data_IF_209660734880
#
_entry.id   IF_209660734880
#
_cell.length_a   1.000
_cell.length_b   1.000
_cell.length_c   1.000
_cell.angle_alpha   90.00
_cell.angle_beta   90.00
_cell.angle_gamma   90.00
#
_symmetry.space_group_name_H-M   'P 1'
#
loop_
_entity.id
_entity.type
_entity.pdbx_description
1 polymer ?
#
# COMPACT_ATOMS: atom_id res chain seq x y z
N UNK A 1 -24.74 -0.12 1.72
CA UNK A 1 -23.86 -0.25 2.87
C UNK A 1 -22.61 -1.42 2.58
N UNK A 2 -21.43 -0.99 1.68
CA UNK A 2 -20.49 -1.81 1.10
C UNK A 2 -19.44 -1.76 1.78
N UNK A 3 -19.56 -2.78 3.44
CA UNK A 3 -18.35 -2.31 4.82
C UNK A 3 -17.39 -3.13 4.21
N UNK A 4 -16.72 -4.35 3.29
CA UNK A 4 -16.43 -5.35 3.19
C UNK A 4 -15.14 -5.46 2.27
N UNK A 5 -14.85 -4.80 1.42
CA UNK A 5 -14.05 -3.95 0.59
C UNK A 5 -12.89 -3.52 0.72
N UNK A 6 -12.75 -2.96 1.46
CA UNK A 6 -11.73 -2.01 2.19
C UNK A 6 -11.11 -2.56 3.61
N UNK A 7 -11.43 -3.45 4.12
CA UNK A 7 -10.43 -3.74 5.22
C UNK A 7 -9.34 -4.67 4.86
N UNK A 8 -9.30 -5.63 3.77
CA UNK A 8 -7.56 -6.41 3.62
C UNK A 8 -6.88 -5.73 2.65
N UNK A 9 -7.49 -4.76 1.77
CA UNK A 9 -6.57 -4.05 1.08
C UNK A 9 -6.12 -2.53 1.89
N UNK A 10 -4.95 -2.67 1.98
CA UNK A 10 -3.94 -1.16 2.28
C UNK A 10 -3.21 -0.65 1.07
N UNK A 11 -3.23 0.25 0.80
CA UNK A 11 -2.52 1.13 -0.25
C UNK A 11 -1.61 2.23 0.44
N UNK A 12 -0.32 2.66 -0.45
CA UNK A 12 0.53 3.55 -0.45
C UNK A 12 1.31 3.63 -1.69
N UNK A 13 1.63 5.29 -1.44
CA UNK A 13 2.86 5.87 -3.08
C UNK A 13 3.51 5.67 -2.36
N UNK A 14 5.02 5.40 -3.19
CA UNK A 14 6.25 5.67 -3.36
C UNK A 14 6.77 5.76 -4.77
N UNK A 15 8.43 6.84 -4.43
CA UNK A 15 9.02 7.07 -5.57
C UNK A 15 9.74 6.15 -6.29
N UNK A 16 9.92 4.60 -5.63
CA UNK A 16 10.25 3.62 -6.39
C UNK A 16 9.46 3.12 -7.65
N UNK A 17 10.46 2.67 -8.53
CA UNK A 17 9.92 2.43 -9.62
C UNK A 17 9.31 0.55 -9.10
N UNK A 18 8.10 0.11 -9.72
CA UNK A 18 7.21 -1.01 -10.06
C UNK A 18 8.28 -2.00 -9.57
N UNK A 19 8.88 -2.09 -10.73
CA UNK A 19 9.77 -3.64 -10.39
C UNK A 19 10.54 -3.73 -8.60
N UNK A 20 11.03 -2.38 -8.32
CA UNK A 20 12.28 -2.60 -7.31
C UNK A 20 11.11 -2.55 -6.27
N UNK A 21 10.09 -2.03 -6.18
CA UNK A 21 8.83 -2.09 -5.34
C UNK A 21 8.99 -3.90 -5.15
N UNK A 22 8.41 -4.80 -5.73
CA UNK A 22 7.95 -5.98 -6.11
C UNK A 22 9.55 -6.62 -5.61
N UNK A 23 10.78 -6.27 -5.92
CA UNK A 23 12.12 -6.74 -5.51
C UNK A 23 12.10 -6.43 -3.38
N UNK A 24 11.79 -5.51 -3.62
CA UNK A 24 11.82 -4.94 -2.20
C UNK A 24 10.84 -5.84 -1.46
N UNK A 25 9.66 -5.73 -1.76
CA UNK A 25 8.94 -6.88 -1.20
C UNK A 25 8.95 -8.36 -0.38
N UNK A 26 9.98 -8.70 -1.69
CA UNK A 26 10.09 -10.28 -1.70
C UNK A 26 11.40 -10.40 -0.59
N UNK A 27 12.12 -9.35 -0.90
CA UNK A 27 13.31 -9.42 0.44
C UNK A 27 12.88 -9.24 1.88
N UNK A 28 11.99 -7.90 1.91
CA UNK A 28 11.31 -8.09 3.09
C UNK A 28 10.58 -9.08 4.00
N UNK A 29 9.75 -9.39 2.91
CA UNK A 29 9.10 -10.84 3.91
C UNK A 29 9.75 -11.81 3.66
N UNK A 30 10.45 -12.69 3.08
CA UNK A 30 11.48 -13.57 3.10
C UNK A 30 12.68 -13.59 3.99
N UNK A 31 12.84 -12.39 4.57
CA UNK A 31 14.20 -12.18 5.25
C UNK A 31 13.55 -12.07 7.11
N UNK A 32 12.18 -12.53 6.93
CA UNK A 32 11.21 -12.23 8.73
C UNK A 32 11.68 -13.19 9.09
N UNK A 33 11.71 -13.20 10.32
CA UNK A 33 11.90 -14.80 11.19
C UNK A 33 10.43 -15.28 11.75
N UNK A 34 10.57 -16.46 11.75
CA UNK A 34 8.95 -16.93 12.27
C UNK A 34 7.77 -16.98 11.94
N UNK A 35 6.49 -16.98 12.08
CA UNK A 35 5.03 -17.19 11.59
C UNK A 35 5.00 -16.02 10.26
N UNK A 36 6.17 -14.95 10.29
CA UNK A 36 5.59 -13.99 9.13
C UNK A 36 6.64 -14.13 8.06
N UNK A 37 7.17 -15.25 8.03
CA UNK A 37 7.72 -14.91 6.63
C UNK A 37 7.13 -15.58 5.67
N UNK A 38 7.70 -15.26 4.73
CA UNK A 38 6.50 -15.54 3.34
C UNK A 38 7.25 -15.17 1.87
N UNK A 39 7.21 -16.70 1.41
CA UNK A 39 7.56 -17.16 0.40
C UNK A 39 7.79 -16.84 -1.00
N UNK A 40 8.30 -16.67 -2.49
CA UNK A 40 7.41 -16.29 -3.41
C UNK A 40 6.79 -17.80 -4.06
N UNK A 41 5.62 -17.65 -4.12
CA UNK A 41 4.32 -18.26 -4.65
C UNK A 41 4.50 -18.62 -6.42
N UNK A 42 4.09 -16.97 -6.71
CA UNK A 42 4.00 -16.79 -7.91
C UNK A 42 4.79 -15.65 -8.31
N UNK A 43 4.88 -14.84 -9.48
CA UNK A 43 5.22 -13.23 -9.35
C UNK A 43 4.88 -13.48 -11.13
N UNK A 44 4.69 -11.88 -11.58
CA UNK A 44 4.41 -11.56 -12.60
C UNK A 44 4.77 -9.90 -12.85
N UNK A 45 5.16 -9.09 -13.42
CA UNK A 45 5.53 -7.83 -14.14
C UNK A 45 4.77 -6.75 -12.95
N UNK A 46 4.01 -7.12 -12.65
CA UNK A 46 3.02 -5.77 -12.00
C UNK A 46 2.33 -6.46 -10.27
N UNK A 47 2.84 -7.46 -9.85
CA UNK A 47 2.72 -8.15 -8.74
C UNK A 47 3.56 -9.31 -7.84
N UNK A 48 3.63 -9.49 -6.78
CA UNK A 48 3.96 -10.95 -6.24
C UNK A 48 2.86 -11.04 -5.49
N UNK A 49 2.65 -13.08 -5.43
CA UNK A 49 1.96 -13.80 -4.44
C UNK A 49 3.08 -14.78 -3.44
N UNK A 50 2.91 -14.15 -2.38
CA UNK A 50 3.69 -15.00 -1.62
C UNK A 50 3.08 -15.91 -0.69
N UNK A 51 3.51 -16.82 -0.02
CA UNK A 51 2.56 -17.71 0.79
C UNK A 51 3.78 -17.75 2.17
N UNK A 52 3.30 -17.56 3.32
CA UNK A 52 3.70 -17.57 4.37
C UNK A 52 3.24 -19.14 5.10
N UNK A 53 3.49 -19.45 6.17
CA UNK A 53 3.32 -20.64 7.07
C UNK A 53 1.94 -20.55 7.34
N UNK A 54 1.30 -22.15 6.88
CA UNK A 54 -0.06 -22.50 7.26
C UNK A 54 -0.70 -22.29 5.89
N UNK A 55 0.07 -21.82 5.12
CA UNK A 55 -0.96 -21.59 3.30
C UNK A 55 -1.36 -20.11 3.44
N UNK A 56 -1.37 -18.93 4.17
CA UNK A 56 -1.62 -17.62 4.26
C UNK A 56 -0.94 -17.33 3.06
N UNK A 57 -2.13 -16.29 2.54
CA UNK A 57 -1.37 -15.34 1.05
C UNK A 57 -1.07 -14.01 1.48
N UNK A 58 -0.24 -13.55 0.96
CA UNK A 58 -0.06 -12.13 0.91
C UNK A 58 -0.08 -11.40 -0.51
N UNK A 59 -0.48 -10.75 -1.16
CA UNK A 59 -0.43 -10.32 -2.77
C UNK A 59 0.40 -8.98 -2.47
N UNK A 60 1.83 -8.50 -3.35
CA UNK A 60 1.58 -6.96 -3.28
C UNK A 60 1.36 -6.53 -4.67
N UNK A 61 0.92 -5.55 -5.16
CA UNK A 61 0.72 -5.27 -6.26
C UNK A 61 1.03 -3.98 -6.29
N UNK A 62 1.81 -3.78 -7.60
CA UNK A 62 2.28 -2.74 -8.41
C UNK A 62 1.14 -1.86 -9.37
N UNK A 63 1.17 -0.28 -9.22
CA UNK A 63 1.02 0.02 -10.66
C UNK A 63 1.88 1.62 -10.41
N UNK A 64 1.82 1.78 -12.15
CA UNK A 64 2.70 3.15 -12.53
C UNK A 64 1.94 4.40 -11.59
N UNK A 65 2.18 5.61 -11.30
CA UNK A 65 1.66 6.65 -11.30
C UNK A 65 2.56 7.71 -12.15
N UNK A 66 2.10 9.23 -12.13
CA UNK A 66 2.82 9.92 -12.62
C UNK A 66 4.57 9.85 -12.21
N UNK A 67 4.59 9.77 -11.17
CA UNK A 67 5.75 10.78 -10.09
C UNK A 67 6.15 8.78 -9.61
N UNK A 68 6.10 8.22 -9.73
CA UNK A 68 6.07 6.74 -8.74
C UNK A 68 5.28 5.72 -8.76
N UNK A 69 5.01 4.82 -7.97
CA UNK A 69 4.40 3.53 -7.87
C UNK A 69 3.23 3.83 -7.00
N UNK A 70 1.90 3.51 -7.39
CA UNK A 70 0.81 3.37 -6.55
C UNK A 70 0.89 1.33 -5.94
N UNK A 71 1.15 1.24 -4.90
CA UNK A 71 0.97 0.02 -4.33
C UNK A 71 0.18 -0.54 -3.44
N UNK A 72 -0.44 -1.65 -3.50
CA UNK A 72 -0.87 -2.31 -3.23
C UNK A 72 -0.83 -3.56 -2.16
N UNK A 73 -1.28 -3.87 -0.96
CA UNK A 73 -0.85 -4.91 -0.10
C UNK A 73 -2.62 -6.12 0.00
N UNK A 74 -2.51 -6.95 -0.17
CA UNK A 74 -3.49 -8.20 0.51
C UNK A 74 -3.35 -9.18 0.63
N UNK A 75 -4.02 -9.15 1.69
CA UNK A 75 -3.76 -10.18 2.82
C UNK A 75 -5.12 -10.54 3.76
N UNK A 76 -5.32 -11.54 4.35
CA UNK A 76 -6.12 -11.84 5.81
C UNK A 76 -5.51 -11.70 7.18
N UNK A 77 -4.19 -11.64 7.34
CA UNK A 77 -3.75 -12.13 8.20
C UNK A 77 -2.19 -11.39 8.26
N UNK A 78 -1.36 -11.00 7.61
CA UNK A 78 -0.21 -10.04 7.33
C UNK A 78 -0.48 -8.16 7.55
N UNK A 79 -1.77 -8.30 7.46
CA UNK A 79 -1.81 -6.79 7.88
C UNK A 79 -0.79 -5.59 8.49
N UNK A 80 -0.31 -5.98 9.49
CA UNK A 80 0.34 -5.33 10.11
C UNK A 80 1.96 -5.48 9.39
N UNK A 81 2.36 -6.00 8.97
CA UNK A 81 3.38 -6.59 7.98
C UNK A 81 3.33 -5.96 7.13
N UNK A 82 2.32 -5.49 6.61
CA UNK A 82 2.29 -4.85 5.12
C UNK A 82 2.53 -3.47 5.69
N UNK A 83 1.20 -3.35 6.03
CA UNK A 83 1.49 -1.44 7.04
C UNK A 83 3.55 -1.18 7.22
N UNK A 84 3.72 -2.16 7.79
CA UNK A 84 5.49 -2.17 8.15
C UNK A 84 6.12 -2.00 6.98
N UNK A 85 6.02 -3.14 6.24
CA UNK A 85 6.43 -2.97 4.70
C UNK A 85 6.25 -1.69 3.94
N UNK A 86 5.16 -1.10 3.84
CA UNK A 86 4.67 0.21 3.31
C UNK A 86 6.11 1.27 4.11
N UNK A 87 5.91 1.31 5.03
CA UNK A 87 6.03 2.18 6.15
C UNK A 87 8.43 2.10 5.65
N UNK A 88 8.48 0.98 5.11
CA UNK A 88 10.05 1.13 4.56
C UNK A 88 10.30 1.31 3.04
N UNK A 89 8.94 1.69 2.49
CA UNK A 89 9.29 2.52 1.17
C UNK A 89 9.44 4.17 1.03
N UNK A 90 10.35 4.75 0.42
CA UNK A 90 10.45 5.97 0.64
C UNK A 90 8.52 6.47 0.03
N UNK A 91 8.27 7.54 1.18
CA UNK A 91 7.15 8.01 0.72
C UNK A 91 7.32 9.08 -0.50
N UNK A 92 5.99 9.06 -0.87
CA UNK A 92 5.88 9.74 -2.11
C UNK A 92 5.39 11.38 -1.49
N UNK A 93 6.29 12.64 -1.91
CA UNK A 93 6.13 14.13 -1.10
C UNK A 93 4.81 14.26 -1.86
N UNK A 94 3.82 14.00 -0.35
CA UNK A 94 2.26 14.76 -0.74
C UNK A 94 2.67 16.01 -0.53
N UNK A 95 2.89 17.04 -2.05
CA UNK A 95 2.93 18.20 -1.91
C UNK A 95 1.07 18.70 -1.18
N UNK A 96 1.77 19.27 -0.15
CA UNK A 96 0.78 19.70 0.92
C UNK A 96 -0.74 20.28 0.21
N UNK A 97 -1.90 19.51 0.11
CA UNK A 97 -3.16 20.24 0.09
C UNK A 97 -3.47 21.05 0.97
N UNK A 98 -2.71 21.66 0.91
CA UNK A 98 -3.55 23.55 1.34
C UNK A 98 -3.86 23.75 -0.04
N UNK A 99 -5.31 23.38 -0.60
CA UNK A 99 -5.84 24.18 -1.36
C UNK A 99 -6.80 24.86 -0.36
N UNK A 100 -6.34 26.42 0.03
CA UNK A 100 -7.28 27.18 0.10
C UNK A 100 -8.60 27.91 0.21
N UNK A 101 -9.26 27.27 0.97
CA UNK A 101 -10.99 28.05 1.53
C UNK A 101 -10.74 28.60 2.60
N UNK A 102 -9.88 30.15 2.27
CA UNK A 102 -10.37 31.33 3.04
C UNK A 102 -11.03 32.47 2.35
N UNK A 103 -11.92 32.56 3.06
CA UNK A 103 -12.96 33.39 2.83
C UNK A 103 -14.17 33.35 1.76
N UNK A 104 -15.46 33.22 2.02
CA UNK A 104 -17.01 34.05 2.07
C UNK A 104 -17.55 33.79 3.06
N UNK A 105 -16.87 35.25 3.68
CA UNK A 105 -17.84 36.00 4.91
C UNK A 105 -18.98 36.85 3.73
N UNK A 106 -20.34 36.05 4.50
CA UNK A 106 -21.27 36.25 3.85
C UNK A 106 -22.79 36.36 4.41
N UNK A 107 -22.75 37.39 5.57
CA UNK A 107 -24.33 37.76 5.99
C UNK A 107 -25.25 38.39 4.58
N UNK A 108 -26.32 37.63 5.26
CA UNK A 108 -27.23 37.83 4.65
C UNK A 108 -28.62 36.97 5.76
N UNK A 109 -29.39 37.77 5.90
CA UNK A 109 -30.87 38.07 7.04
C UNK A 109 -31.93 37.69 6.10
N UNK A 110 -32.49 36.42 7.08
CA UNK A 110 -34.03 36.26 7.02
C UNK A 110 -34.70 36.02 5.74
N UNK A 111 -35.82 35.46 5.55
CA UNK A 111 -37.10 36.08 6.18
C UNK A 111 -37.86 35.01 7.07
#
# INVERSE_FOLDING_TARGET
MNYQLGRTLQETHTTLAPAEVLAAAKRFFAGRQGIYAAFVEKEGPTYVNLRGQGGEELIIGVQPAENGTRVSGSTYIFDQQVGRFFATLPPYPTEDRTDGSHDATGTETQP
#
